data_IF_994060818647
#
_entry.id   IF_994060818647
#
_cell.length_a   1.000
_cell.length_b   1.000
_cell.length_c   1.000
_cell.angle_alpha   90.00
_cell.angle_beta   90.00
_cell.angle_gamma   90.00
#
_symmetry.space_group_name_H-M   'P 1'
#
loop_
_entity.id
_entity.type
_entity.pdbx_description
1 polymer ?
#
# COMPACT_ATOMS: atom_id res chain seq x y z
N UNK A 1 -22.08 0.73 -2.65
CA UNK A 1 -21.21 0.34 -2.80
C UNK A 1 -20.54 0.42 -1.41
N UNK A 2 -20.36 -0.61 -0.01
CA UNK A 2 -20.59 -0.44 0.87
C UNK A 2 -18.94 0.00 1.50
N UNK A 3 -18.75 0.98 2.36
CA UNK A 3 -17.73 1.07 2.84
C UNK A 3 -15.70 0.31 3.38
N UNK A 4 -16.71 -0.65 3.71
CA UNK A 4 -16.32 -1.64 3.95
C UNK A 4 -15.28 -2.90 2.57
N UNK A 5 -16.28 -2.73 1.38
CA UNK A 5 -15.48 -3.66 0.23
C UNK A 5 -13.82 -2.72 -0.22
N UNK A 6 -14.18 -1.65 -0.03
CA UNK A 6 -13.25 -0.41 -0.13
C UNK A 6 -11.52 -0.24 0.37
N UNK A 7 -11.66 -0.99 1.53
CA UNK A 7 -10.37 -0.85 2.21
C UNK A 7 -9.56 -1.81 1.75
N UNK A 8 -9.00 -2.99 1.25
CA UNK A 8 -8.11 -3.61 0.78
C UNK A 8 -8.18 -3.31 -0.44
N UNK A 9 -8.74 -2.50 -1.48
CA UNK A 9 -8.45 -1.89 -2.57
C UNK A 9 -7.47 -0.20 -2.57
N UNK A 10 -8.60 0.48 -1.64
CA UNK A 10 -7.72 1.59 -0.68
C UNK A 10 -5.93 1.28 -0.83
N UNK A 11 -5.97 0.35 0.33
CA UNK A 11 -4.42 -0.01 0.56
C UNK A 11 -3.62 -0.51 -0.80
N UNK A 12 -4.11 -0.71 -1.38
CA UNK A 12 -3.43 -1.29 -2.93
C UNK A 12 -3.04 -0.08 -3.60
N UNK A 13 -4.03 0.96 -3.56
CA UNK A 13 -4.06 2.01 -4.40
C UNK A 13 -2.62 3.23 -3.92
N UNK A 14 -2.79 2.90 -2.28
CA UNK A 14 -1.79 4.23 -1.61
C UNK A 14 -0.67 3.47 -1.90
N UNK A 15 -0.32 1.94 -1.55
CA UNK A 15 0.59 1.25 -2.16
C UNK A 15 1.28 1.21 -3.50
N UNK A 16 0.46 1.65 -4.32
CA UNK A 16 1.03 1.43 -5.87
C UNK A 16 1.41 2.99 -5.89
N UNK A 17 0.61 4.17 -5.13
CA UNK A 17 1.09 5.75 -5.03
C UNK A 17 2.79 5.84 -4.62
N UNK A 18 2.78 5.01 -3.40
CA UNK A 18 3.87 4.99 -2.66
C UNK A 18 5.22 4.35 -3.80
N UNK A 19 4.62 3.39 -4.55
CA UNK A 19 5.60 2.65 -5.20
C UNK A 19 6.19 3.87 -6.58
N UNK A 20 4.94 4.51 -6.99
CA UNK A 20 5.47 5.55 -7.83
C UNK A 20 6.08 6.67 -7.22
N UNK A 21 6.09 7.15 -6.20
CA UNK A 21 6.84 8.36 -5.33
C UNK A 21 8.36 7.59 -4.93
N UNK A 22 8.68 6.55 -4.83
CA UNK A 22 9.95 6.12 -4.64
C UNK A 22 10.20 5.95 -5.85
N UNK A 23 9.97 5.21 -6.81
CA UNK A 23 10.79 5.12 -8.07
C UNK A 23 10.59 6.75 -8.87
N UNK A 24 10.14 7.91 -8.27
CA UNK A 24 10.53 9.27 -8.90
C UNK A 24 11.08 10.38 -7.71
N UNK A 25 11.61 9.75 -6.80
CA UNK A 25 12.40 9.83 -5.81
C UNK A 25 13.91 9.86 -5.78
N UNK A 26 14.61 11.52 -6.41
CA UNK A 26 15.99 11.32 -6.49
C UNK A 26 16.83 11.17 -4.80
N UNK A 27 16.24 11.70 -3.81
CA UNK A 27 16.17 12.10 -2.75
C UNK A 27 16.82 10.62 -2.22
N UNK A 28 17.49 9.99 -1.09
CA UNK A 28 17.76 8.37 -0.79
C UNK A 28 16.54 8.38 0.54
N UNK A 29 16.72 8.86 1.73
CA UNK A 29 16.05 8.42 2.60
C UNK A 29 14.59 8.58 2.20
N UNK A 30 13.92 9.69 1.12
CA UNK A 30 12.38 9.44 0.54
C UNK A 30 11.86 7.91 -0.29
N UNK A 31 13.34 7.85 -0.91
CA UNK A 31 13.03 6.47 -1.29
C UNK A 31 12.88 5.47 -0.48
N UNK A 32 13.45 5.25 0.62
CA UNK A 32 13.86 4.41 1.27
C UNK A 32 12.27 4.50 1.85
N UNK A 33 11.64 5.59 2.88
CA UNK A 33 10.85 5.85 2.63
C UNK A 33 9.71 5.07 2.45
N UNK A 34 9.59 5.79 0.78
CA UNK A 34 8.44 5.57 0.16
C UNK A 34 8.68 3.65 -0.09
N UNK A 35 8.97 3.20 -0.25
CA UNK A 35 9.73 1.77 -0.41
C UNK A 35 9.28 0.85 0.52
N UNK A 36 9.20 1.43 1.80
CA UNK A 36 8.69 0.49 3.06
C UNK A 36 7.43 0.75 3.13
N UNK A 37 6.46 2.27 2.99
CA UNK A 37 5.60 2.14 3.45
C UNK A 37 4.67 1.78 2.24
N UNK A 38 5.15 1.57 1.09
CA UNK A 38 4.42 0.88 -0.19
C UNK A 38 4.28 -1.01 0.28
N UNK A 39 5.18 -1.24 0.63
CA UNK A 39 5.24 -3.15 1.12
C UNK A 39 4.49 -3.59 2.18
N UNK A 40 4.50 -2.12 2.96
CA UNK A 40 3.52 -2.76 4.30
C UNK A 40 2.13 -2.46 4.13
N UNK A 41 2.05 -1.29 3.31
CA UNK A 41 0.50 -1.27 2.56
C UNK A 41 0.01 -2.78 1.69
N UNK A 42 0.91 -2.59 1.03
CA UNK A 42 0.64 -3.83 0.40
C UNK A 42 0.38 -5.54 1.34
N UNK A 43 1.01 -5.97 2.23
CA UNK A 43 1.02 -6.62 3.40
C UNK A 43 -0.42 -6.57 3.80
N UNK A 44 -0.56 -5.39 4.57
CA UNK A 44 -1.79 -5.21 5.33
C UNK A 44 -3.51 -5.70 4.44
N UNK A 45 -3.20 -5.09 3.08
CA UNK A 45 -3.72 -5.70 2.09
C UNK A 45 -4.08 -7.19 1.66
N UNK A 46 -3.26 -7.77 1.60
CA UNK A 46 -2.95 -9.35 1.45
C UNK A 46 -3.65 -9.53 3.57
N UNK A 47 -3.01 -9.16 4.41
CA UNK A 47 -3.74 -9.30 5.81
C UNK A 47 -5.01 -9.11 5.78
N UNK A 48 -5.84 -8.25 5.50
CA UNK A 48 -7.15 -7.89 5.44
C UNK A 48 -7.67 -9.02 4.84
N UNK A 49 -7.61 -9.24 3.75
CA UNK A 49 -8.39 -9.85 2.84
C UNK A 49 -7.75 -11.32 3.05
N UNK A 50 -6.98 -12.23 3.91
CA UNK A 50 -7.02 -13.60 4.32
C UNK A 50 -7.43 -13.16 5.32
N UNK A 51 -7.53 -12.73 6.27
CA UNK A 51 -8.82 -12.25 7.65
C UNK A 51 -10.39 -12.58 7.20
N UNK A 52 -10.62 -12.09 5.95
CA UNK A 52 -12.29 -11.63 5.39
C UNK A 52 -12.43 -13.16 4.70
N UNK A 53 -11.42 -13.98 4.43
CA UNK A 53 -11.50 -15.08 3.85
C UNK A 53 -11.82 -16.20 4.61
N UNK A 54 -11.68 -16.31 5.95
CA UNK A 54 -11.95 -17.23 7.08
C UNK A 54 -13.18 -17.57 7.62
#
# INVERSE_FOLDING_TARGET
MSEWTTQPDKLRADAAECAVIRDLATDRDKRELFARLAEHLSTLAAEVEAHRAR
#
